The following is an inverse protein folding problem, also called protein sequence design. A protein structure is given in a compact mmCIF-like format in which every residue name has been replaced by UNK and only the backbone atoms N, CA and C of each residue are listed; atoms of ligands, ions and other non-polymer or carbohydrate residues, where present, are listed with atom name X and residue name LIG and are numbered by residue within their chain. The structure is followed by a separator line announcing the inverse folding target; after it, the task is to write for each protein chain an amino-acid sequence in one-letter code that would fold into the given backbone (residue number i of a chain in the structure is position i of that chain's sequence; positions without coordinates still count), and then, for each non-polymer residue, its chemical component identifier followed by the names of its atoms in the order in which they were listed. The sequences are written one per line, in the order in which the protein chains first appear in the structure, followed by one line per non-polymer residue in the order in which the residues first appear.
data_IF_916372444027
#
_entry.id   IF_916372444027
#
_cell.length_a   1.000
_cell.length_b   1.000
_cell.length_c   1.000
_cell.angle_alpha   90.00
_cell.angle_beta   90.00
_cell.angle_gamma   90.00
#
_symmetry.space_group_name_H-M   'P 1'
#
loop_
_entity.id
_entity.type
_entity.pdbx_description
1 polymer ?
#
# COMPACT_ATOMS: atom_id res chain seq x y z
N UNK A 1 -23.05 -28.05 -7.94
CA UNK A 1 -22.75 -27.53 -6.57
C UNK A 1 -22.07 -26.15 -7.06
N UNK A 2 -22.32 -24.62 -6.70
CA UNK A 2 -21.89 -23.81 -7.22
C UNK A 2 -21.15 -23.64 -5.62
N UNK A 3 -19.81 -23.36 -5.88
CA UNK A 3 -18.99 -23.45 -4.53
C UNK A 3 -18.66 -21.92 -4.37
N UNK A 4 -19.34 -21.45 -2.85
CA UNK A 4 -18.89 -20.33 -2.74
C UNK A 4 -17.42 -19.86 -2.54
N UNK A 5 -17.08 -18.64 -2.38
CA UNK A 5 -15.69 -17.85 -2.41
C UNK A 5 -15.94 -17.36 -0.93
N UNK A 6 -14.85 -18.14 -0.06
CA UNK A 6 -14.80 -17.43 1.20
C UNK A 6 -14.06 -16.12 1.30
N UNK A 7 -14.99 -15.39 1.98
CA UNK A 7 -14.06 -13.74 2.38
C UNK A 7 -12.69 -13.81 2.39
N UNK A 8 -12.23 -14.79 3.67
CA UNK A 8 -11.26 -15.53 3.65
C UNK A 8 -10.11 -15.27 2.58
N UNK A 9 -10.40 -16.38 1.87
CA UNK A 9 -9.68 -16.83 0.49
C UNK A 9 -9.49 -15.10 -0.37
N UNK A 10 -10.36 -14.59 -0.44
CA UNK A 10 -10.85 -13.24 -1.03
C UNK A 10 -9.15 -12.25 -0.72
N UNK A 11 -9.13 -11.95 0.79
CA UNK A 11 -8.44 -11.45 1.41
C UNK A 11 -7.09 -11.80 1.16
N UNK A 12 -6.45 -13.11 1.56
CA UNK A 12 -5.67 -14.07 1.38
C UNK A 12 -4.69 -13.60 0.04
N UNK A 13 -5.56 -13.69 -1.10
CA UNK A 13 -5.71 -13.45 -2.54
C UNK A 13 -5.10 -12.20 -2.33
N UNK A 14 -5.84 -11.31 -2.30
CA UNK A 14 -5.40 -9.49 -2.51
C UNK A 14 -4.03 -9.36 -1.63
N UNK A 15 -3.77 -10.04 -0.25
CA UNK A 15 -2.52 -9.31 0.45
C UNK A 15 -1.38 -10.59 -0.35
N UNK A 16 -0.95 -11.31 -0.92
CA UNK A 16 -0.21 -11.90 -1.87
C UNK A 16 0.14 -11.60 -2.78
N UNK A 17 -0.70 -10.54 -3.46
CA UNK A 17 -0.59 -9.98 -4.76
C UNK A 17 -0.24 -8.39 -4.24
N UNK A 18 0.09 -7.88 -3.73
CA UNK A 18 0.54 -6.57 -2.92
C UNK A 18 1.93 -6.47 -3.28
N UNK A 19 2.12 -5.37 -3.87
CA UNK A 19 3.88 -5.12 -4.38
C UNK A 19 4.55 -4.82 -2.57
N UNK A 20 5.68 -4.70 -2.86
CA UNK A 20 6.67 -5.52 -1.38
C UNK A 20 6.89 -3.86 -0.61
N UNK A 21 6.52 -2.78 -1.47
CA UNK A 21 5.81 -1.18 -0.69
C UNK A 21 5.33 -1.13 0.11
N UNK A 22 4.18 -2.35 0.05
CA UNK A 22 3.06 -2.57 1.09
C UNK A 22 3.31 -3.29 2.13
N UNK A 23 4.19 -3.92 2.57
CA UNK A 23 4.64 -4.72 3.37
C UNK A 23 5.04 -4.68 5.16
N UNK A 24 4.99 -3.57 4.95
CA UNK A 24 4.25 -2.90 6.58
C UNK A 24 2.50 -2.79 6.76
N UNK A 25 1.91 -2.22 5.60
CA UNK A 25 0.44 -2.80 5.65
C UNK A 25 -0.03 -4.27 5.87
N UNK A 26 0.54 -4.98 5.08
CA UNK A 26 0.21 -6.80 5.23
C UNK A 26 0.59 -6.73 6.93
N UNK A 27 2.07 -6.35 7.48
CA UNK A 27 2.52 -7.30 8.79
C UNK A 27 1.19 -6.37 10.00
N UNK A 28 1.08 -5.11 9.27
CA UNK A 28 -0.60 -4.33 10.34
C UNK A 28 -1.87 -5.38 9.84
N UNK A 29 -2.25 -5.44 8.69
CA UNK A 29 -3.55 -6.20 8.68
C UNK A 29 -3.28 -7.68 9.48
N UNK A 30 -2.10 -8.36 9.40
CA UNK A 30 -1.59 -9.63 10.27
C UNK A 30 -2.14 -9.67 11.88
N UNK A 31 -1.34 -8.49 11.83
CA UNK A 31 -2.03 -8.45 13.63
C UNK A 31 -3.32 -7.43 14.02
N UNK A 32 -4.08 -7.31 13.38
CA UNK A 32 -5.73 -6.96 12.82
C UNK A 32 -6.53 -7.98 13.66
N UNK A 33 -7.39 -7.73 14.69
CA UNK A 33 -8.27 -8.36 15.14
C UNK A 33 -9.41 -9.18 14.54
N UNK A 34 -9.25 -10.72 14.64
CA UNK A 34 -10.01 -11.79 13.69
C UNK A 34 -11.12 -10.98 13.23
N UNK A 35 -11.98 -10.20 14.40
CA UNK A 35 -13.17 -10.10 13.81
C UNK A 35 -13.46 -8.46 13.24
N UNK A 36 -12.06 -8.07 13.16
CA UNK A 36 -11.87 -6.50 12.48
C UNK A 36 -11.50 -7.07 11.18
N UNK A 37 -10.71 -8.41 10.24
CA UNK A 37 -10.41 -9.04 9.44
C UNK A 37 -11.52 -8.93 8.17
N UNK A 38 -12.54 -8.06 7.92
CA UNK A 38 -13.50 -7.80 7.12
C UNK A 38 -13.18 -7.19 5.61
N UNK A 39 -13.36 -7.25 4.66
CA UNK A 39 -13.33 -6.88 3.15
C UNK A 39 -13.45 -5.60 3.09
N UNK A 40 -14.64 -5.03 4.09
CA UNK A 40 -14.78 -3.58 4.17
C UNK A 40 -13.50 -2.91 4.79
N UNK A 41 -13.30 -3.48 5.82
CA UNK A 41 -11.94 -3.15 6.56
C UNK A 41 -10.81 -2.98 6.07
N UNK A 42 -10.32 -4.06 5.51
CA UNK A 42 -9.09 -4.20 4.13
C UNK A 42 -9.28 -3.06 3.50
N UNK A 43 -10.32 -3.20 2.62
CA UNK A 43 -10.23 -2.16 1.15
C UNK A 43 -9.97 -0.50 1.87
N UNK A 44 -11.30 -0.39 2.89
CA UNK A 44 -10.70 0.79 3.39
C UNK A 44 -9.61 1.47 3.67
N UNK A 45 -8.75 0.43 4.43
CA UNK A 45 -7.46 0.58 4.83
C UNK A 45 -6.35 0.51 3.69
N UNK A 46 -6.25 -0.03 2.61
CA UNK A 46 -5.57 -0.31 1.49
C UNK A 46 -5.54 1.03 0.58
N UNK A 47 -6.86 1.47 0.49
CA UNK A 47 -7.25 3.07 -0.44
C UNK A 47 -6.59 3.75 0.14
N UNK A 48 -6.57 3.96 1.98
CA UNK A 48 -5.66 5.22 2.66
C UNK A 48 -4.15 4.83 2.59
N UNK A 49 -3.34 3.29 2.27
CA UNK A 49 -2.27 3.26 2.48
C UNK A 49 -1.78 4.07 0.88
N UNK A 50 -2.52 3.52 0.00
CA UNK A 50 -2.35 3.56 -1.48
C UNK A 50 -2.11 5.35 -1.50
N UNK A 51 -2.78 6.09 -0.78
CA UNK A 51 -2.39 7.93 -0.98
C UNK A 51 -1.44 7.66 -0.58
N UNK A 52 -1.07 7.18 0.96
CA UNK A 52 -0.02 7.49 1.40
C UNK A 52 1.19 7.32 0.20
N UNK A 53 1.32 6.12 -0.66
CA UNK A 53 2.57 5.74 -1.07
C UNK A 53 2.37 7.06 -2.08
N UNK A 54 1.19 7.39 -2.88
CA UNK A 54 1.10 8.25 -4.30
C UNK A 54 1.86 9.93 -3.77
N UNK A 55 1.70 10.01 -2.26
CA UNK A 55 2.15 10.99 -1.69
C UNK A 55 3.94 11.29 -1.36
N UNK A 56 4.21 9.66 -0.81
CA UNK A 56 5.80 9.56 -1.12
C UNK A 56 6.20 9.80 -2.47
N UNK A 57 6.40 8.83 -3.17
CA UNK A 57 6.61 9.06 -4.68
C UNK A 57 6.82 10.61 -5.33
N UNK A 58 5.90 11.14 -5.19
CA UNK A 58 5.37 12.77 -5.49
C UNK A 58 6.55 13.43 -4.47
N UNK A 59 7.37 13.27 -3.51
CA UNK A 59 8.29 14.01 -2.78
C UNK A 59 9.35 13.24 -2.94
N UNK A 60 9.47 12.10 -3.31
CA UNK A 60 10.90 11.72 -4.21
C UNK A 60 11.62 11.89 -5.44
N UNK A 61 10.14 12.64 -6.04
CA UNK A 61 10.55 12.98 -7.14
C UNK A 61 10.39 14.53 -7.51
N UNK A 62 9.80 15.40 -5.90
CA UNK A 62 10.39 16.43 -6.42
C UNK A 62 12.21 17.21 -5.66
N UNK A 63 12.39 16.12 -4.96
CA UNK A 63 13.53 16.14 -3.91
C UNK A 63 14.94 16.09 -4.64
N UNK A 64 14.68 14.92 -5.91
CA UNK A 64 15.74 14.31 -7.16
C UNK A 64 15.87 15.54 -8.10
N UNK A 65 14.62 16.71 -8.59
CA UNK A 65 14.89 17.53 -9.33
C UNK A 65 15.18 18.69 -8.91
N UNK A 66 14.80 18.78 -7.26
CA UNK A 66 15.99 19.92 -6.83
C UNK A 66 17.43 19.71 -6.71
N UNK A 67 18.07 18.31 -6.36
CA UNK A 67 19.09 18.20 -6.32
C UNK A 67 20.13 18.21 -7.35
N UNK A 68 19.12 18.15 -8.71
CA UNK A 68 19.78 18.08 -10.30
C UNK A 68 19.82 19.79 -10.45
N UNK A 69 19.21 21.03 -9.98
CA UNK A 69 19.34 21.88 -10.44
C UNK A 69 20.59 22.69 -9.47
N UNK A 70 20.91 22.73 -8.51
CA UNK A 70 22.09 22.79 -7.35
C UNK A 70 23.35 22.98 -8.34
N UNK A 71 23.51 21.95 -8.93
CA UNK A 71 25.25 21.61 -9.63
C UNK A 71 24.87 22.28 -10.80
N UNK A 72 24.10 23.05 -11.58
CA UNK A 72 24.18 23.98 -12.76
C UNK A 72 24.62 25.65 -12.49
N UNK A 73 24.74 26.29 -10.87
CA UNK A 73 24.34 27.29 -10.63
C UNK A 73 26.19 27.76 -10.82
N UNK A 74 27.06 27.48 -10.71
CA UNK A 74 28.95 27.27 -10.44
C UNK A 74 29.57 26.60 -11.71
N UNK A 75 29.04 27.60 -13.09
CA UNK A 75 29.67 28.34 -14.27
C UNK A 75 29.55 29.59 -14.72
#
# INVERSE_FOLDING_TARGET
MKQDIDDGMVISKILSTLPEEYKFFTSAWESTEKGERTLDNLTSRLLLEEMRHTSKENEDAVAFRTVHRGYYWKK
#
